data_IF_455420777534
#
_entry.id   IF_455420777534
#
_cell.length_a   1.000
_cell.length_b   1.000
_cell.length_c   1.000
_cell.angle_alpha   90.00
_cell.angle_beta   90.00
_cell.angle_gamma   90.00
#
_symmetry.space_group_name_H-M   'P 1'
#
loop_
_entity.id
_entity.type
_entity.pdbx_description
1 polymer ?
#
# COMPACT_ATOMS: atom_id res chain seq x y z
N UNK A 1 -8.11 50.98 47.44
CA UNK A 1 -9.26 49.94 47.15
C UNK A 1 -9.59 48.52 46.52
N UNK A 2 -8.63 48.80 45.42
CA UNK A 2 -8.33 48.15 44.18
C UNK A 2 -7.70 46.74 44.90
N UNK A 3 -6.96 46.75 45.71
CA UNK A 3 -5.70 45.79 45.86
C UNK A 3 -6.70 45.22 47.73
N UNK A 4 -7.25 45.35 48.09
CA UNK A 4 -8.21 44.54 49.11
C UNK A 4 -9.60 43.65 48.38
N UNK A 5 -9.75 44.30 47.53
CA UNK A 5 -10.82 43.66 46.64
C UNK A 5 -10.59 42.42 45.46
N UNK A 6 -9.46 42.53 45.37
CA UNK A 6 -8.47 41.60 44.71
C UNK A 6 -7.73 40.12 45.86
N UNK A 7 -7.04 40.48 46.97
CA UNK A 7 -7.07 39.48 48.29
C UNK A 7 -8.48 39.18 48.60
N UNK A 8 -9.91 39.86 48.96
CA UNK A 8 -10.83 39.09 49.11
C UNK A 8 -11.50 38.17 48.00
N UNK A 9 -11.09 38.18 46.76
CA UNK A 9 -11.61 37.38 45.80
C UNK A 9 -10.67 35.72 45.98
N UNK A 10 -9.21 36.05 46.11
CA UNK A 10 -8.47 35.45 46.64
C UNK A 10 -8.55 34.26 47.25
N UNK A 11 -9.27 35.47 48.65
CA UNK A 11 -9.42 34.30 49.46
C UNK A 11 -10.77 33.76 49.82
N UNK A 12 -11.84 34.12 49.16
CA UNK A 12 -12.81 33.21 48.88
C UNK A 12 -12.46 31.98 47.76
N UNK A 13 -11.66 32.23 46.48
CA UNK A 13 -11.03 30.87 46.16
C UNK A 13 -10.44 30.03 47.01
N UNK A 14 -9.66 30.22 47.94
CA UNK A 14 -9.00 29.36 48.43
C UNK A 14 -10.47 28.57 49.58
N UNK A 15 -11.51 28.78 50.10
CA UNK A 15 -12.26 28.23 50.50
C UNK A 15 -13.06 27.26 49.98
N UNK A 16 -12.55 27.05 48.90
CA UNK A 16 -13.24 25.64 48.29
C UNK A 16 -12.94 24.32 48.45
N UNK A 17 -13.65 23.94 49.09
CA UNK A 17 -13.48 22.32 49.82
C UNK A 17 -13.38 21.16 48.72
N UNK A 18 -12.19 20.75 49.02
CA UNK A 18 -11.71 19.63 47.39
C UNK A 18 -11.79 18.26 48.28
N UNK A 19 -12.67 17.45 47.42
CA UNK A 19 -12.63 16.13 48.15
C UNK A 19 -11.21 15.15 48.01
N UNK A 20 -11.03 14.43 49.70
CA UNK A 20 -9.94 13.54 49.82
C UNK A 20 -10.08 12.24 48.74
N UNK A 21 -8.65 11.82 48.66
CA UNK A 21 -8.60 10.66 47.48
C UNK A 21 -8.46 9.63 48.70
N UNK A 22 -9.11 8.59 49.12
CA UNK A 22 -9.32 7.87 49.91
C UNK A 22 -8.28 6.80 49.16
N UNK A 23 -7.21 6.32 49.55
CA UNK A 23 -6.14 4.91 48.61
C UNK A 23 -6.93 3.44 49.05
N UNK A 24 -7.88 3.50 48.90
CA UNK A 24 -8.50 2.01 49.31
C UNK A 24 -8.21 1.22 48.69
N UNK A 25 -7.73 -0.41 48.98
CA UNK A 25 -7.46 -1.48 48.71
C UNK A 25 -8.69 -2.20 47.81
N UNK A 26 -8.56 -2.83 46.60
CA UNK A 26 -9.35 -3.14 45.88
C UNK A 26 -10.03 -4.63 46.59
N UNK A 27 -10.80 -5.33 46.96
CA UNK A 27 -11.32 -6.35 48.01
C UNK A 27 -11.78 -7.71 47.19
N UNK A 28 -12.40 -7.25 45.94
CA UNK A 28 -12.83 -8.12 45.10
C UNK A 28 -11.90 -8.63 44.03
N UNK A 29 -12.07 -9.77 43.29
CA UNK A 29 -11.73 -9.97 42.07
C UNK A 29 -11.96 -9.65 40.65
N UNK A 30 -11.10 -8.82 39.90
CA UNK A 30 -11.38 -7.89 38.90
C UNK A 30 -11.14 -8.72 37.54
N UNK A 31 -12.03 -8.41 36.86
CA UNK A 31 -12.50 -8.94 35.45
C UNK A 31 -11.37 -8.55 34.34
N UNK A 32 -10.91 -9.02 33.46
CA UNK A 32 -10.19 -8.48 32.63
C UNK A 32 -11.01 -7.19 31.35
N UNK A 33 -10.53 -6.10 31.32
CA UNK A 33 -11.23 -4.66 30.93
C UNK A 33 -11.66 -5.52 29.13
N UNK A 34 -12.46 -4.79 28.86
CA UNK A 34 -13.15 -5.37 27.43
C UNK A 34 -12.43 -4.74 26.65
N UNK A 35 -11.95 -5.29 25.54
CA UNK A 35 -11.54 -4.98 24.46
C UNK A 35 -12.12 -3.82 23.84
N UNK A 36 -11.16 -2.63 23.69
CA UNK A 36 -11.21 -1.47 22.88
C UNK A 36 -11.16 -1.53 21.77
N UNK A 37 -11.72 -1.01 20.47
CA UNK A 37 -11.75 -1.11 19.06
C UNK A 37 -11.21 0.25 18.98
N UNK A 38 -10.44 0.39 17.73
CA UNK A 38 -10.04 1.85 17.32
C UNK A 38 -11.13 3.18 17.70
N UNK A 39 -10.92 3.96 18.15
CA UNK A 39 -12.52 4.98 18.19
C UNK A 39 -12.22 5.92 16.85
N UNK A 40 -11.47 5.62 16.01
CA UNK A 40 -11.38 6.33 14.76
C UNK A 40 -12.13 5.32 13.42
N UNK A 41 -12.73 4.21 14.05
CA UNK A 41 -13.58 3.67 12.92
C UNK A 41 -14.78 3.64 13.69
N UNK A 42 -15.36 4.62 14.41
CA UNK A 42 -16.45 4.80 14.32
C UNK A 42 -16.94 5.72 13.71
N UNK A 43 -16.47 6.86 13.62
CA UNK A 43 -16.86 7.94 12.40
C UNK A 43 -15.87 8.24 11.73
N UNK A 44 -16.27 8.34 10.53
CA UNK A 44 -14.98 8.70 9.58
C UNK A 44 -14.35 9.99 9.32
N UNK A 45 -14.94 10.78 10.36
CA UNK A 45 -13.96 12.02 10.65
C UNK A 45 -13.89 12.09 11.91
N UNK A 46 -13.79 12.21 12.73
CA UNK A 46 -13.17 12.11 14.69
C UNK A 46 -12.57 13.50 14.61
N UNK A 47 -13.73 14.46 15.21
CA UNK A 47 -13.46 15.73 15.23
C UNK A 47 -14.49 16.23 16.78
N UNK A 48 -14.16 16.94 17.26
CA UNK A 48 -14.21 17.60 18.04
C UNK A 48 -14.41 19.46 17.96
N UNK A 49 -15.63 20.03 18.22
CA UNK A 49 -15.04 21.56 17.85
C UNK A 49 -16.08 22.23 18.99
N UNK A 50 -15.81 23.24 19.86
CA UNK A 50 -16.63 24.37 20.62
C UNK A 50 -17.67 24.76 19.36
N UNK A 51 -17.37 25.63 18.37
CA UNK A 51 -18.20 26.00 17.76
C UNK A 51 -18.88 25.01 16.70
N UNK A 52 -19.83 24.79 16.60
CA UNK A 52 -20.74 23.91 16.23
C UNK A 52 -20.65 24.26 14.46
N UNK A 53 -20.91 25.66 14.35
CA UNK A 53 -21.22 26.07 12.68
C UNK A 53 -19.88 25.46 11.83
N UNK A 54 -18.72 25.13 12.26
CA UNK A 54 -17.79 24.26 11.61
C UNK A 54 -18.13 22.66 11.42
N UNK A 55 -18.89 21.90 11.76
CA UNK A 55 -19.48 20.61 12.41
C UNK A 55 -20.01 21.00 10.66
N UNK A 56 -21.13 21.64 10.74
CA UNK A 56 -22.13 21.17 9.49
C UNK A 56 -21.68 21.00 8.35
N UNK A 57 -20.75 21.22 7.68
CA UNK A 57 -20.34 21.31 6.58
C UNK A 57 -19.61 20.60 6.02
N UNK A 58 -19.05 18.91 6.91
CA UNK A 58 -18.40 18.31 6.95
C UNK A 58 -18.22 17.42 6.44
N UNK A 59 -20.20 16.74 6.12
CA UNK A 59 -20.45 15.41 5.33
C UNK A 59 -20.60 15.67 3.69
N UNK A 60 -20.64 17.22 3.44
CA UNK A 60 -20.53 17.91 2.13
C UNK A 60 -19.16 17.75 1.30
N UNK A 61 -18.00 18.23 2.75
CA UNK A 61 -16.67 18.15 2.50
C UNK A 61 -15.95 17.04 2.23
N UNK A 62 -16.58 15.77 2.59
CA UNK A 62 -16.22 14.52 2.76
C UNK A 62 -16.29 13.48 1.51
N UNK A 63 -17.56 14.10 0.66
CA UNK A 63 -17.90 13.37 -0.39
C UNK A 63 -16.94 14.45 -1.20
N UNK A 64 -16.88 15.88 -1.36
CA UNK A 64 -15.88 16.39 -2.38
C UNK A 64 -13.97 16.00 -2.28
N UNK A 65 -13.87 15.71 -0.78
CA UNK A 65 -12.43 15.31 -0.95
C UNK A 65 -12.26 13.85 -1.64
N UNK A 66 -13.43 12.69 -0.99
CA UNK A 66 -13.26 11.44 -1.62
C UNK A 66 -13.16 11.42 -3.16
N UNK A 67 -13.82 12.29 -4.06
CA UNK A 67 -14.08 12.68 -5.81
C UNK A 67 -12.84 13.42 -5.77
N UNK A 68 -11.65 14.15 -5.02
CA UNK A 68 -10.38 14.89 -5.49
C UNK A 68 -9.62 13.99 -5.08
N UNK A 69 -9.35 13.17 -3.87
CA UNK A 69 -8.03 11.72 -3.80
C UNK A 69 -8.75 10.58 -4.91
N UNK A 70 -10.02 9.95 -5.53
CA UNK A 70 -10.19 9.56 -6.65
C UNK A 70 -9.73 9.55 -7.89
N UNK A 71 -9.44 11.39 -8.09
CA UNK A 71 -9.41 11.51 -9.31
C UNK A 71 -7.57 11.90 -9.50
N UNK A 72 -7.32 12.10 -8.15
CA UNK A 72 -5.62 12.16 -7.89
C UNK A 72 -5.13 11.11 -8.63
N UNK A 73 -5.59 9.62 -7.45
CA UNK A 73 -5.22 8.34 -7.56
C UNK A 73 -5.57 7.62 -9.40
N UNK A 74 -6.24 8.45 -10.19
CA UNK A 74 -6.57 8.35 -11.31
C UNK A 74 -5.66 9.00 -12.24
N UNK A 75 -5.15 10.01 -11.90
CA UNK A 75 -3.87 10.50 -12.95
C UNK A 75 -3.04 10.46 -13.95
N UNK A 76 -3.12 10.45 -15.14
CA UNK A 76 -1.99 9.52 -16.26
C UNK A 76 -1.84 10.92 -17.42
N UNK A 77 -0.38 10.26 -17.78
CA UNK A 77 -0.23 11.37 -19.02
C UNK A 77 -0.86 11.87 -20.04
N UNK A 78 -1.22 12.89 -20.49
CA UNK A 78 -2.12 13.28 -21.33
C UNK A 78 -1.30 13.27 -22.70
N UNK A 79 -0.36 13.21 -23.21
CA UNK A 79 0.53 13.05 -24.20
C UNK A 79 1.28 11.62 -24.44
N UNK A 80 0.44 11.14 -26.37
CA UNK A 80 1.35 10.53 -26.92
C UNK A 80 2.67 10.35 -26.74
N UNK A 81 3.49 11.50 -26.76
CA UNK A 81 4.57 11.45 -26.72
C UNK A 81 5.99 10.89 -25.60
N UNK A 82 4.84 10.91 -24.32
CA UNK A 82 5.66 9.91 -23.15
C UNK A 82 4.84 8.47 -23.10
N UNK A 83 3.90 7.68 -23.67
CA UNK A 83 3.07 6.80 -23.72
C UNK A 83 3.47 5.80 -24.85
N UNK A 84 3.86 6.52 -26.22
CA UNK A 84 4.09 6.01 -27.29
C UNK A 84 2.95 5.12 -27.65
N UNK A 85 1.69 5.29 -27.53
CA UNK A 85 0.54 5.10 -28.20
C UNK A 85 -0.09 6.09 -28.99
N UNK A 86 -0.56 5.26 -30.26
CA UNK A 86 -1.32 6.38 -30.90
C UNK A 86 -2.47 6.76 -30.31
N UNK A 87 -3.34 6.18 -29.79
CA UNK A 87 -4.84 6.74 -28.96
C UNK A 87 -4.61 7.09 -27.90
N UNK A 88 -4.95 8.15 -27.44
CA UNK A 88 -5.08 9.06 -26.10
C UNK A 88 -6.21 8.05 -24.98
N UNK A 89 -6.11 8.22 -23.70
CA UNK A 89 -6.50 7.82 -22.83
C UNK A 89 -7.25 8.61 -22.15
N UNK A 90 -8.24 8.56 -22.18
CA UNK A 90 -9.22 10.21 -21.84
C UNK A 90 -9.40 9.50 -20.25
N UNK A 91 -9.14 10.48 -19.38
CA UNK A 91 -9.29 10.41 -17.99
C UNK A 91 -10.84 9.40 -17.19
N UNK A 92 -12.31 9.53 -18.32
CA UNK A 92 -13.25 8.73 -17.91
C UNK A 92 -13.17 7.70 -18.40
N UNK A 93 -12.45 7.03 -19.43
CA UNK A 93 -12.11 6.14 -19.69
C UNK A 93 -10.81 4.71 -18.52
N UNK A 94 -10.31 6.02 -18.42
CA UNK A 94 -9.22 5.44 -17.21
C UNK A 94 -10.08 4.93 -15.53
N UNK A 95 -11.34 5.75 -15.55
CA UNK A 95 -11.98 5.59 -14.28
C UNK A 95 -12.55 4.07 -14.19
N UNK A 96 -12.69 4.04 -15.35
CA UNK A 96 -13.47 2.18 -15.74
C UNK A 96 -12.74 0.97 -16.13
N UNK A 97 -10.66 1.47 -15.88
CA UNK A 97 -9.87 0.43 -15.61
C UNK A 97 -9.85 -0.66 -14.48
N UNK A 98 -9.66 -1.94 -14.47
CA UNK A 98 -9.88 -2.77 -13.32
C UNK A 98 -8.57 -2.90 -13.21
N UNK A 99 -7.29 -2.56 -13.69
CA UNK A 99 -5.89 -2.53 -13.31
C UNK A 99 -5.20 -1.21 -13.01
N UNK A 100 -6.02 -0.49 -12.00
CA UNK A 100 -5.40 0.87 -11.38
C UNK A 100 -5.52 0.54 -9.90
N UNK A 101 -4.93 1.74 -9.77
CA UNK A 101 -4.40 2.09 -8.11
C UNK A 101 -6.19 2.23 -7.18
N UNK A 102 -6.79 1.43 -6.59
CA UNK A 102 -7.65 1.28 -5.53
C UNK A 102 -7.82 2.49 -4.49
N UNK A 103 -8.47 2.83 -3.94
CA UNK A 103 -8.33 3.74 -3.01
C UNK A 103 -9.72 3.48 -2.25
N UNK A 104 -9.63 3.46 -0.85
CA UNK A 104 -11.14 3.54 -0.18
C UNK A 104 -11.48 5.66 0.63
N UNK A 105 -12.72 5.36 0.79
CA UNK A 105 -13.39 6.30 1.27
C UNK A 105 -12.29 7.24 2.30
N UNK A 106 -12.10 7.91 2.81
CA UNK A 106 -10.88 8.98 3.68
C UNK A 106 -11.29 8.83 4.84
N UNK A 107 -10.92 8.64 5.74
CA UNK A 107 -10.97 8.54 7.42
C UNK A 107 -10.36 9.87 7.96
N UNK A 108 -10.35 10.97 8.25
CA UNK A 108 -9.64 12.01 8.69
C UNK A 108 -9.77 12.45 10.54
N UNK A 109 -9.08 12.22 11.01
CA UNK A 109 -8.25 12.98 12.44
C UNK A 109 -8.40 14.53 12.40
N UNK A 110 -8.98 15.04 12.74
CA UNK A 110 -8.94 16.63 12.85
C UNK A 110 -8.57 16.90 14.09
N UNK A 111 -7.29 17.90 14.14
CA UNK A 111 -6.93 18.54 15.36
C UNK A 111 -7.05 19.89 14.72
N UNK A 112 -6.93 21.00 16.06
CA UNK A 112 -6.77 22.18 15.79
C UNK A 112 -6.22 22.84 14.24
N UNK A 113 -4.84 22.32 14.63
CA UNK A 113 -3.71 22.90 13.49
C UNK A 113 -3.55 21.80 12.43
N UNK A 114 -3.98 20.31 12.69
CA UNK A 114 -3.75 19.64 11.36
C UNK A 114 -4.73 18.77 11.38
N UNK A 115 -4.80 18.16 9.83
CA UNK A 115 -5.93 16.88 9.63
C UNK A 115 -5.61 16.00 9.14
N UNK A 116 -5.36 14.67 9.74
CA UNK A 116 -4.30 13.61 9.24
C UNK A 116 -5.57 12.55 8.68
N UNK A 117 -5.27 12.40 7.34
CA UNK A 117 -5.94 11.73 6.05
C UNK A 117 -5.17 10.12 6.27
N UNK A 118 -6.10 9.67 6.51
CA UNK A 118 -5.21 8.04 6.54
C UNK A 118 -6.49 7.17 4.63
N UNK A 119 -5.34 6.58 4.75
CA UNK A 119 -6.33 5.99 2.89
C UNK A 119 -5.52 4.17 2.86
N UNK A 120 -6.31 3.72 2.91
CA UNK A 120 -6.29 2.37 2.19
C UNK A 120 -6.61 1.99 1.17
N UNK A 121 -4.91 1.68 0.39
CA UNK A 121 -5.18 1.39 -1.03
C UNK A 121 -4.68 -0.01 -1.43
N UNK A 122 -4.91 -0.47 -2.81
CA UNK A 122 -4.47 -1.30 -3.21
C UNK A 122 -3.93 -0.92 -5.23
N UNK A 123 -2.42 -1.11 -4.54
CA UNK A 123 -1.86 -0.48 -6.09
C UNK A 123 -2.02 -1.85 -7.22
N UNK A 124 -2.80 -2.37 -7.55
CA UNK A 124 -2.57 -3.08 -8.72
C UNK A 124 -1.45 -2.88 -10.58
N UNK A 125 -1.60 -1.58 -10.22
CA UNK A 125 -0.94 -1.02 -11.53
C UNK A 125 0.56 -1.33 -11.26
N UNK A 126 0.86 -0.73 -10.22
CA UNK A 126 2.53 -1.34 -10.16
C UNK A 126 3.03 -2.34 -10.57
N UNK A 127 2.53 -3.29 -9.93
CA UNK A 127 3.05 -5.05 -9.84
C UNK A 127 3.09 -5.03 -11.79
N UNK A 128 1.80 -4.83 -12.34
CA UNK A 128 1.47 -4.81 -13.85
C UNK A 128 2.67 -4.83 -14.80
N UNK A 129 2.78 -2.86 -14.18
CA UNK A 129 4.18 -2.15 -14.93
C UNK A 129 5.20 -2.97 -14.58
N UNK A 130 5.53 -3.24 -13.29
CA UNK A 130 7.27 -3.53 -12.90
C UNK A 130 7.51 -4.66 -13.87
N UNK A 131 6.20 -5.92 -14.19
CA UNK A 131 6.11 -7.37 -14.91
C UNK A 131 6.82 -6.90 -16.18
N UNK A 132 6.06 -5.87 -16.25
CA UNK A 132 6.09 -5.53 -17.85
C UNK A 132 7.34 -4.99 -18.52
N UNK A 133 7.69 -3.96 -17.36
CA UNK A 133 9.63 -3.11 -18.01
C UNK A 133 10.01 -4.68 -17.86
N UNK A 134 10.33 -5.29 -16.89
CA UNK A 134 11.36 -6.52 -16.55
C UNK A 134 11.19 -7.36 -18.03
N UNK A 135 10.18 -7.54 -18.38
CA UNK A 135 9.92 -8.82 -19.67
C UNK A 135 10.41 -7.83 -20.50
N UNK A 136 10.62 -6.80 -20.64
CA UNK A 136 11.19 -5.99 -22.10
C UNK A 136 12.37 -5.41 -21.93
N UNK A 137 12.78 -5.40 -20.57
CA UNK A 137 14.21 -5.39 -20.64
C UNK A 137 15.03 -6.48 -20.94
N UNK A 138 14.32 -7.58 -20.41
CA UNK A 138 15.02 -8.94 -20.73
C UNK A 138 15.20 -9.15 -21.75
N UNK A 139 14.25 -8.90 -22.93
CA UNK A 139 14.21 -9.05 -24.19
C UNK A 139 14.77 -7.92 -25.16
N UNK A 140 15.23 -6.94 -24.38
CA UNK A 140 16.15 -6.38 -25.20
C UNK A 140 17.23 -6.50 -24.91
N UNK A 141 17.86 -7.35 -23.32
CA UNK A 141 19.01 -7.48 -23.17
C UNK A 141 19.44 -8.86 -24.46
N UNK A 142 18.40 -9.45 -24.45
CA UNK A 142 19.03 -10.78 -25.41
C UNK A 142 18.89 -10.55 -26.88
N UNK A 143 18.28 -9.64 -27.22
CA UNK A 143 18.25 -8.96 -28.38
C UNK A 143 19.20 -8.32 -29.08
N UNK A 144 19.52 -7.42 -28.15
CA UNK A 144 21.17 -6.60 -28.42
C UNK A 144 21.98 -7.45 -28.65
N UNK A 145 22.25 -8.25 -27.67
CA UNK A 145 23.24 -9.41 -27.90
C UNK A 145 23.33 -10.23 -28.98
N UNK A 146 22.43 -10.64 -29.15
CA UNK A 146 21.95 -11.82 -30.39
C UNK A 146 22.35 -10.80 -31.86
N UNK A 147 22.00 -9.70 -31.71
CA UNK A 147 22.08 -8.60 -32.94
C UNK A 147 23.14 -8.44 -33.40
N UNK A 148 23.94 -7.84 -32.48
CA UNK A 148 25.36 -7.54 -32.44
C UNK A 148 26.63 -8.72 -32.45
N UNK A 149 26.07 -10.00 -32.06
CA UNK A 149 26.48 -11.38 -32.55
C UNK A 149 26.37 -11.71 -34.32
N UNK A 150 25.51 -11.88 -34.47
CA UNK A 150 24.85 -11.88 -36.03
C UNK A 150 25.70 -10.69 -36.88
N UNK A 151 25.51 -9.92 -36.65
CA UNK A 151 25.73 -8.25 -37.54
C UNK A 151 27.66 -8.52 -37.39
N UNK A 152 28.13 -8.95 -36.29
CA UNK A 152 29.64 -8.26 -36.23
C UNK A 152 29.77 -10.27 -37.37
N UNK A 153 29.51 -11.35 -36.90
CA UNK A 153 29.62 -12.54 -37.88
C UNK A 153 29.53 -12.11 -39.62
N UNK A 154 28.48 -11.79 -40.07
CA UNK A 154 28.45 -11.54 -41.06
C UNK A 154 29.44 -10.47 -41.95
N UNK A 155 29.57 -9.01 -41.15
CA UNK A 155 30.80 -8.69 -41.24
C UNK A 155 31.99 -9.10 -41.20
N UNK A 156 32.42 -10.12 -40.65
CA UNK A 156 33.92 -10.73 -40.33
C UNK A 156 33.67 -11.76 -41.56
N UNK A 157 32.54 -12.10 -42.30
CA UNK A 157 32.94 -13.26 -43.34
C UNK A 157 32.66 -12.69 -44.68
N UNK A 158 32.07 -11.35 -44.79
CA UNK A 158 32.26 -10.14 -45.51
C UNK A 158 33.73 -9.71 -45.58
N UNK A 159 33.88 -9.54 -44.29
CA UNK A 159 36.02 -9.26 -44.12
C UNK A 159 36.42 -10.14 -45.24
N UNK A 160 36.54 -11.53 -44.70
CA UNK A 160 37.26 -12.25 -45.07
C UNK A 160 37.01 -12.87 -46.04
N UNK A 161 35.79 -12.28 -46.75
CA UNK A 161 35.58 -12.59 -48.57
C UNK A 161 36.47 -11.91 -49.23
N UNK A 162 36.25 -10.69 -48.68
CA UNK A 162 37.07 -9.43 -49.26
C UNK A 162 38.59 -9.94 -49.33
N UNK A 163 39.10 -10.04 -48.29
CA UNK A 163 40.55 -10.49 -47.86
C UNK A 163 40.81 -11.78 -48.78
N UNK A 164 39.80 -12.60 -49.21
CA UNK A 164 40.02 -13.67 -49.84
C UNK A 164 40.15 -13.25 -51.30
N UNK A 165 38.84 -12.19 -51.55
CA UNK A 165 39.46 -12.41 -53.32
C UNK A 165 40.43 -11.18 -53.49
N UNK A 166 41.29 -10.70 -52.55
CA UNK A 166 42.44 -9.55 -52.73
C UNK A 166 43.82 -10.57 -52.64
N UNK A 167 43.48 -11.77 -52.22
CA UNK A 167 44.38 -12.55 -51.39
C UNK A 167 45.52 -12.76 -53.11
N UNK A 168 44.92 -13.28 -53.96
CA UNK A 168 45.20 -13.49 -55.25
C UNK A 168 46.03 -12.05 -56.18
N UNK A 169 45.60 -11.22 -55.79
CA UNK A 169 46.01 -9.82 -56.66
C UNK A 169 47.72 -9.08 -56.13
N UNK A 170 47.42 -9.35 -54.59
CA UNK A 170 49.11 -9.08 -53.78
C UNK A 170 49.91 -10.07 -53.39
N UNK A 171 50.82 -10.10 -53.84
CA UNK A 171 52.04 -11.33 -53.31
C UNK A 171 52.81 -10.16 -52.26
N UNK A 172 52.33 -10.10 -50.75
CA UNK A 172 52.77 -9.02 -49.78
C UNK A 172 53.98 -9.22 -49.18
N UNK A 173 54.40 -10.46 -50.13
CA UNK A 173 55.86 -11.02 -49.58
C UNK A 173 56.71 -10.42 -50.81
N UNK A 174 56.60 -10.12 -52.22
CA UNK A 174 57.45 -9.70 -52.96
C UNK A 174 58.30 -8.14 -52.46
N UNK A 175 58.38 -7.60 -51.09
CA UNK A 175 58.92 -6.38 -51.57
C UNK A 175 60.71 -6.65 -51.20
N UNK A 176 60.52 -6.99 -52.45
CA UNK A 176 62.44 -6.82 -52.61
C UNK A 176 63.41 -7.18 -51.84
N UNK A 177 63.95 -8.46 -52.42
CA UNK A 177 65.43 -9.34 -52.14
C UNK A 177 66.30 -7.64 -51.55
N UNK A 178 66.49 -7.30 -50.53
CA UNK A 178 67.88 -6.25 -50.25
C UNK A 178 68.04 -5.60 -49.13
N UNK A 179 66.44 -5.42 -48.49
CA UNK A 179 66.90 -5.25 -46.52
C UNK A 179 66.53 -6.56 -45.33
N UNK A 180 67.50 -6.69 -44.64
CA UNK A 180 67.42 -7.16 -43.27
C UNK A 180 66.43 -6.19 -42.34
N UNK A 181 65.18 -6.39 -42.17
CA UNK A 181 64.58 -6.05 -41.53
C UNK A 181 65.50 -6.71 -39.81
N UNK A 182 65.70 -5.15 -39.38
CA UNK A 182 66.07 -5.59 -37.86
C UNK A 182 64.85 -6.34 -37.01
N UNK A 183 64.91 -7.34 -35.69
CA UNK A 183 63.91 -7.67 -35.16
C UNK A 183 63.61 -6.81 -34.08
N UNK A 184 64.02 -5.57 -33.83
CA UNK A 184 63.53 -3.97 -32.85
C UNK A 184 62.34 -3.70 -34.30
N UNK A 185 62.80 -3.19 -35.05
CA UNK A 185 62.54 -2.60 -36.26
C UNK A 185 60.96 -3.10 -37.12
N UNK A 186 60.76 -5.30 -36.62
CA UNK A 186 59.78 -5.84 -37.04
C UNK A 186 58.78 -5.48 -35.91
N UNK A 187 59.67 -5.24 -34.85
CA UNK A 187 58.44 -5.56 -33.68
C UNK A 187 57.69 -4.01 -33.82
N UNK A 188 58.40 -2.64 -33.83
CA UNK A 188 57.63 -1.66 -33.92
C UNK A 188 56.88 -1.30 -35.05
N UNK A 189 57.03 -2.41 -36.10
CA UNK A 189 56.04 -2.14 -37.43
C UNK A 189 54.77 -3.12 -36.86
N UNK A 190 55.11 -4.18 -36.02
CA UNK A 190 53.83 -4.98 -35.72
C UNK A 190 52.94 -4.10 -34.51
N UNK A 191 53.64 -3.63 -33.64
CA UNK A 191 53.04 -2.27 -32.43
C UNK A 191 52.29 -1.66 -33.23
N UNK A 192 52.64 -0.44 -33.98
CA UNK A 192 52.06 0.31 -34.68
C UNK A 192 50.84 -0.36 -35.53
N UNK A 193 50.76 -1.04 -36.40
CA UNK A 193 49.60 -1.93 -37.09
C UNK A 193 48.99 -2.34 -36.32
N UNK A 194 49.05 -3.21 -35.02
CA UNK A 194 48.20 -3.16 -33.65
C UNK A 194 47.55 -2.42 -33.23
N UNK A 195 47.96 -0.89 -32.71
CA UNK A 195 47.59 0.22 -32.65
C UNK A 195 46.12 0.83 -33.64
N UNK A 196 47.14 1.28 -35.08
CA UNK A 196 45.85 1.00 -35.88
C UNK A 196 44.42 0.38 -36.02
N UNK A 197 45.32 -1.10 -36.01
CA UNK A 197 44.00 -2.07 -36.05
C UNK A 197 43.07 -1.57 -34.54
N UNK A 198 44.23 -1.68 -34.05
CA UNK A 198 42.75 -1.00 -32.59
C UNK A 198 42.25 -0.07 -32.94
N UNK A 199 42.48 1.03 -33.60
CA UNK A 199 41.10 2.17 -33.72
C UNK A 199 40.58 2.13 -34.94
N UNK A 200 41.21 1.16 -36.10
CA UNK A 200 39.76 0.86 -36.73
C UNK A 200 38.96 -0.35 -36.20
N UNK A 201 39.05 -1.27 -35.59
CA UNK A 201 38.03 -1.85 -34.97
C UNK A 201 37.45 -1.09 -34.12
N UNK A 202 37.79 0.22 -33.31
CA UNK A 202 37.11 0.41 -32.30
C UNK A 202 36.14 1.50 -32.92
N UNK A 203 35.99 2.23 -34.09
CA UNK A 203 35.28 2.83 -35.26
C UNK A 203 34.39 1.98 -35.97
N UNK A 204 34.84 1.20 -36.07
CA UNK A 204 33.99 -0.35 -36.51
C UNK A 204 33.03 -0.43 -35.54
N UNK A 205 33.05 -1.26 -34.61
CA UNK A 205 32.08 -1.33 -33.47
C UNK A 205 31.42 -0.16 -33.07
N UNK A 206 31.96 0.90 -33.14
CA UNK A 206 31.17 2.39 -33.01
C UNK A 206 30.42 2.66 -34.02
N UNK A 207 30.11 2.34 -35.07
CA UNK A 207 29.86 2.57 -36.38
C UNK A 207 28.35 1.28 -36.39
N UNK A 208 28.97 -0.20 -35.95
CA UNK A 208 27.63 -1.19 -36.00
C UNK A 208 26.68 -1.08 -34.54
N UNK A 209 27.69 -0.49 -33.60
CA UNK A 209 26.78 -0.10 -31.94
C UNK A 209 25.81 1.16 -32.77
N UNK A 210 26.25 1.94 -33.70
CA UNK A 210 25.36 3.14 -33.71
C UNK A 210 24.05 2.24 -34.66
N UNK A 211 24.28 1.68 -35.70
CA UNK A 211 23.29 0.71 -36.55
C UNK A 211 22.16 0.48 -35.67
N UNK A 212 22.68 -0.49 -35.22
CA UNK A 212 22.01 -1.36 -34.16
C UNK A 212 21.14 -0.60 -32.91
N UNK A 213 21.47 0.41 -32.37
CA UNK A 213 20.90 1.24 -31.61
C UNK A 213 19.47 2.30 -32.18
N UNK A 214 20.02 2.65 -33.25
CA UNK A 214 19.62 3.32 -34.33
C UNK A 214 18.10 2.29 -34.20
N UNK A 215 18.11 1.72 -35.06
CA UNK A 215 16.93 0.42 -35.42
C UNK A 215 15.75 0.06 -34.24
N UNK A 216 16.72 0.08 -33.27
CA UNK A 216 16.55 -1.01 -31.60
C UNK A 216 15.62 0.26 -31.01
N UNK A 217 16.20 1.36 -31.02
CA UNK A 217 15.73 2.52 -30.68
C UNK A 217 14.17 2.75 -30.40
N UNK A 218 14.05 2.90 -32.07
CA UNK A 218 12.58 2.99 -32.62
C UNK A 218 11.64 2.21 -31.39
N UNK A 219 11.42 1.18 -31.32
CA UNK A 219 10.73 0.48 -31.42
C UNK A 219 10.21 0.12 -29.36
N UNK A 220 11.87 -0.51 -28.86
CA UNK A 220 11.80 -1.17 -28.37
C UNK A 220 12.00 -0.17 -26.89
N UNK A 221 12.98 0.73 -27.45
CA UNK A 221 13.14 1.41 -26.12
C UNK A 221 12.10 2.83 -25.85
N UNK A 222 11.46 2.80 -26.86
CA UNK A 222 10.43 3.77 -26.81
C UNK A 222 8.84 3.08 -25.51
N UNK A 223 9.06 1.57 -25.68
CA UNK A 223 8.25 1.08 -24.89
C UNK A 223 8.96 0.82 -23.57
N UNK A 224 10.19 0.65 -23.76
CA UNK A 224 10.91 0.43 -22.07
C UNK A 224 10.48 1.81 -21.37
N UNK A 225 10.78 3.37 -22.10
CA UNK A 225 10.47 4.86 -21.65
C UNK A 225 9.23 4.81 -21.36
N UNK A 226 7.82 4.24 -21.84
CA UNK A 226 7.20 4.45 -21.47
C UNK A 226 6.49 3.69 -19.95
N UNK A 227 7.27 2.18 -20.16
CA UNK A 227 6.64 1.41 -19.04
C UNK A 227 7.40 2.21 -17.31
N UNK A 228 8.41 2.43 -17.99
CA UNK A 228 9.28 3.43 -17.14
C UNK A 228 9.01 4.49 -16.38
N UNK A 229 8.29 5.41 -17.17
CA UNK A 229 7.71 6.93 -17.28
C UNK A 229 5.96 6.19 -16.30
N UNK A 230 5.38 5.29 -16.69
CA UNK A 230 4.07 5.18 -16.02
C UNK A 230 4.31 4.52 -15.02
N UNK A 231 5.43 3.70 -14.37
CA UNK A 231 5.79 3.11 -13.20
C UNK A 231 6.49 4.54 -11.92
N UNK A 232 7.49 5.18 -12.67
CA UNK A 232 7.86 6.65 -11.75
C UNK A 232 6.29 7.59 -11.65
N UNK A 233 5.43 7.62 -12.58
CA UNK A 233 4.66 8.17 -12.04
C UNK A 233 3.29 7.59 -10.93
N UNK A 234 3.63 6.39 -11.11
CA UNK A 234 2.88 5.59 -10.15
C UNK A 234 3.51 5.39 -8.41
N UNK A 235 5.18 5.44 -8.96
CA UNK A 235 5.50 6.04 -7.05
C UNK A 235 5.11 7.14 -7.05
N UNK A 236 5.88 8.53 -7.49
CA UNK A 236 5.32 9.73 -7.53
C UNK A 236 4.30 9.92 -6.81
N UNK A 237 3.19 9.36 -7.36
CA UNK A 237 1.47 9.57 -6.40
C UNK A 237 1.44 9.08 -4.60
N UNK A 238 2.86 8.48 -4.31
CA UNK A 238 2.98 7.93 -2.61
C UNK A 238 4.16 8.74 -2.37
N UNK A 239 5.22 9.64 -3.31
CA UNK A 239 5.65 10.71 -2.65
C UNK A 239 5.31 11.66 -1.82
N UNK A 240 5.83 12.16 -0.83
CA UNK A 240 5.41 12.99 0.38
C UNK A 240 6.12 14.33 0.04
N UNK A 241 7.22 14.12 -0.97
CA UNK A 241 7.36 15.42 -1.05
C UNK A 241 6.87 16.22 -2.54
N UNK A 242 6.61 15.74 -3.09
CA UNK A 242 6.35 16.02 -4.77
C UNK A 242 4.77 16.43 -4.84
N UNK A 243 4.14 15.20 -5.30
CA UNK A 243 2.60 15.18 -5.59
C UNK A 243 2.03 15.19 -4.10
N UNK A 244 1.99 14.35 -3.31
CA UNK A 244 1.37 14.64 -2.19
C UNK A 244 0.80 15.83 -1.75
N UNK A 245 2.06 16.98 -1.87
CA UNK A 245 2.07 18.18 -1.69
C UNK A 245 1.02 19.14 -2.19
N UNK A 246 0.89 18.34 -3.57
CA UNK A 246 -0.13 19.58 -4.61
C UNK A 246 -1.49 19.21 -4.34
N UNK A 247 -1.63 17.82 -3.70
CA UNK A 247 -3.34 17.50 -3.50
C UNK A 247 -3.58 17.94 -2.33
N UNK A 248 -2.33 18.29 -1.25
CA UNK A 248 -2.59 18.92 -0.07
C UNK A 248 -3.43 20.52 -0.23
N UNK A 249 -2.58 21.28 -1.22
CA UNK A 249 -2.68 22.96 -1.12
C UNK A 249 -4.17 22.60 -1.57
N UNK A 250 -4.86 21.71 -2.49
CA UNK A 250 -6.14 21.37 -3.05
C UNK A 250 -7.13 21.25 -1.72
N UNK A 251 -6.70 20.40 -1.44
CA UNK A 251 -7.88 19.65 -0.08
C UNK A 251 -7.65 20.89 1.03
N UNK A 252 -6.65 21.51 1.26
CA UNK A 252 -6.59 22.62 2.31
C UNK A 252 -7.62 23.67 1.92
N UNK A 253 -7.78 23.99 0.97
CA UNK A 253 -8.93 24.93 0.57
C UNK A 253 -10.39 24.68 0.94
N UNK A 254 -10.97 23.10 1.56
CA UNK A 254 -11.93 22.91 1.99
C UNK A 254 -11.39 22.74 3.22
N UNK A 255 -10.32 22.11 3.99
CA UNK A 255 -10.37 21.74 5.15
C UNK A 255 -9.87 22.74 6.11
N UNK A 256 -9.12 23.66 5.54
CA UNK A 256 -8.76 24.92 6.16
C UNK A 256 -7.61 24.26 7.03
N UNK A 257 -6.81 23.63 6.82
CA UNK A 257 -5.76 22.89 7.99
C UNK A 257 -4.68 22.63 7.65
N UNK A 258 -3.82 22.01 7.54
CA UNK A 258 -2.28 21.63 7.41
C UNK A 258 -2.89 20.44 7.47
N UNK A 259 -2.31 19.37 6.30
CA UNK A 259 -2.70 17.81 5.58
C UNK A 259 -1.97 17.09 6.08
N UNK A 260 -1.43 15.91 6.51
CA UNK A 260 -0.75 14.54 7.02
C UNK A 260 -1.40 13.35 6.25
N UNK A 261 -0.70 12.70 5.29
CA UNK A 261 -1.43 11.45 4.89
C UNK A 261 -0.45 10.54 5.48
N UNK A 262 -1.74 9.43 5.67
CA UNK A 262 -1.48 7.95 6.57
C UNK A 262 -1.93 6.90 5.58
N UNK A 263 -1.02 7.09 4.01
CA UNK A 263 -1.70 6.15 3.52
C UNK A 263 -0.99 4.38 3.29
N UNK A 264 -1.82 3.69 4.10
CA UNK A 264 -2.01 2.27 4.29
C UNK A 264 -2.01 1.23 2.65
N UNK A 265 -1.15 0.76 2.43
CA UNK A 265 -1.06 -0.34 1.20
C UNK A 265 -1.37 -1.87 1.54
N UNK A 266 -2.82 -2.14 1.32
CA UNK A 266 -3.01 -3.13 1.31
C UNK A 266 -2.41 -4.44 0.52
N UNK A 267 -2.32 -5.66 0.74
CA UNK A 267 -1.89 -6.74 -0.32
C UNK A 267 -3.29 -7.23 -0.63
N UNK A 268 -4.65 -7.21 -0.31
CA UNK A 268 -5.40 -7.95 -1.14
C UNK A 268 -6.28 -6.53 -1.21
N UNK A 269 -7.31 -6.70 -2.04
CA UNK A 269 -8.67 -5.61 -2.49
C UNK A 269 -9.94 -6.24 -1.43
N UNK A 270 -9.71 -8.12 -0.84
CA UNK A 270 -10.54 -8.57 -0.06
C UNK A 270 -10.77 -7.88 1.58
N UNK A 271 -9.87 -7.29 1.84
CA UNK A 271 -9.51 -6.96 3.32
C UNK A 271 -9.93 -5.17 3.80
N UNK A 272 -10.83 -4.38 2.00
CA UNK A 272 -11.94 -3.35 2.65
C UNK A 272 -12.80 -3.30 1.84
N UNK A 273 -13.93 -3.27 2.25
CA UNK A 273 -15.43 -3.18 1.98
C UNK A 273 -15.16 -1.91 0.94
N UNK A 274 -14.97 -1.15 1.05
CA UNK A 274 -14.63 0.25 0.00
C UNK A 274 -13.79 -0.46 -1.60
N UNK A 275 -12.89 -1.06 -1.21
CA UNK A 275 -12.06 -1.59 -2.32
C UNK A 275 -12.86 -2.87 -2.83
N UNK A 276 -13.22 -3.67 -2.56
CA UNK A 276 -13.70 -5.06 -3.10
C UNK A 276 -15.40 -4.40 -3.64
N UNK A 277 -16.20 -3.55 -3.28
CA UNK A 277 -17.36 -2.82 -3.57
C UNK A 277 -16.93 -2.69 -4.89
N UNK A 278 -16.54 -1.33 -4.98
CA UNK A 278 -15.70 -0.59 -6.10
C UNK A 278 -15.41 -1.45 -6.88
N UNK A 279 -14.44 -2.33 -6.83
CA UNK A 279 -13.71 -3.22 -7.58
C UNK A 279 -15.09 -4.47 -8.80
N UNK A 280 -15.93 -4.69 -7.50
CA UNK A 280 -17.27 -5.18 -8.29
C UNK A 280 -17.95 -4.56 -8.75
N UNK A 281 -18.23 -3.20 -8.51
CA UNK A 281 -19.08 -2.53 -9.14
C UNK A 281 -18.73 -1.93 -10.65
N UNK A 282 -17.32 -2.11 -10.86
CA UNK A 282 -16.62 -1.30 -11.87
C UNK A 282 -15.90 -2.81 -12.55
N UNK A 283 -16.36 -3.89 -12.23
CA UNK A 283 -16.49 -5.03 -12.73
C UNK A 283 -17.62 -5.24 -13.91
N UNK A 284 -18.57 -4.81 -13.18
CA UNK A 284 -20.35 -5.58 -13.23
C UNK A 284 -20.93 -4.43 -14.08
N UNK A 285 -20.15 -3.09 -14.32
CA UNK A 285 -20.53 -1.79 -15.53
C UNK A 285 -20.18 -2.60 -16.89
N UNK A 286 -19.39 -3.45 -16.99
CA UNK A 286 -19.46 -3.83 -18.22
C UNK A 286 -20.59 -5.45 -18.94
N UNK A 287 -21.13 -5.00 -19.55
CA UNK A 287 -22.22 -5.25 -20.29
C UNK A 287 -22.04 -7.03 -20.60
N UNK A 288 -21.12 -7.01 -21.19
CA UNK A 288 -21.02 -8.99 -21.36
C UNK A 288 -20.11 -9.69 -19.87
N UNK A 289 -20.12 -9.30 -18.44
CA UNK A 289 -19.21 -9.68 -17.47
C UNK A 289 -20.91 -10.88 -17.23
N UNK A 290 -20.13 -11.75 -16.71
CA UNK A 290 -21.53 -12.58 -15.61
C UNK A 290 -21.27 -11.84 -14.40
N UNK A 291 -22.27 -11.66 -13.72
CA UNK A 291 -22.34 -10.95 -11.99
C UNK A 291 -22.02 -11.68 -11.17
N UNK A 292 -22.03 -13.08 -11.03
CA UNK A 292 -22.10 -14.69 -10.07
C UNK A 292 -20.80 -14.61 -10.50
N UNK A 293 -19.98 -15.03 -11.88
CA UNK A 293 -18.29 -15.09 -11.85
C UNK A 293 -17.72 -14.05 -11.16
N UNK A 294 -18.05 -13.06 -11.72
CA UNK A 294 -17.65 -11.40 -10.94
C UNK A 294 -17.78 -11.73 -9.56
N UNK A 295 -18.40 -11.78 -8.77
CA UNK A 295 -19.00 -12.13 -7.54
C UNK A 295 -17.89 -13.03 -6.28
N UNK A 296 -17.74 -14.16 -7.52
CA UNK A 296 -16.65 -15.43 -7.03
C UNK A 296 -15.54 -14.76 -7.43
N UNK A 297 -15.27 -14.35 -8.08
CA UNK A 297 -13.92 -13.69 -8.24
C UNK A 297 -13.56 -12.90 -6.95
N UNK A 298 -13.82 -12.50 -6.12
CA UNK A 298 -13.39 -11.55 -5.21
C UNK A 298 -13.79 -12.28 -3.92
N UNK A 299 -14.68 -13.12 -3.94
CA UNK A 299 -14.51 -13.76 -2.38
C UNK A 299 -13.24 -15.53 -2.50
N UNK A 300 -12.81 -15.76 -3.80
CA UNK A 300 -12.14 -16.74 -3.89
C UNK A 300 -10.23 -15.64 -3.81
N UNK A 301 -10.76 -14.57 -3.55
CA UNK A 301 -9.28 -13.93 -3.10
C UNK A 301 -9.39 -13.65 -1.55
N UNK A 302 -10.74 -13.74 -0.90
CA UNK A 302 -10.41 -13.79 0.60
C UNK A 302 -9.96 -14.83 1.43
N UNK A 303 -9.13 -14.59 2.12
CA UNK A 303 -8.46 -15.55 2.82
C UNK A 303 -8.87 -16.01 4.38
N UNK A 304 -9.61 -17.01 4.78
CA UNK A 304 -9.83 -17.67 5.78
C UNK A 304 -9.08 -18.83 6.80
N UNK A 305 -8.87 -18.35 7.90
CA UNK A 305 -7.81 -19.24 8.61
C UNK A 305 -8.41 -20.23 8.97
N UNK A 306 -7.74 -21.51 9.23
CA UNK A 306 -7.92 -22.80 9.37
C UNK A 306 -8.18 -22.77 11.02
N UNK A 307 -9.55 -22.82 11.46
CA UNK A 307 -10.47 -23.23 12.71
C UNK A 307 -11.00 -24.40 13.38
N UNK A 308 -10.53 -24.75 14.34
CA UNK A 308 -11.20 -25.75 15.20
C UNK A 308 -12.78 -24.84 15.33
N UNK A 309 -13.68 -25.65 14.50
CA UNK A 309 -15.62 -24.78 15.14
C UNK A 309 -15.27 -24.81 16.49
N UNK A 310 -15.35 -26.55 17.37
CA UNK A 310 -15.71 -26.95 18.40
C UNK A 310 -14.95 -25.37 19.82
N UNK A 311 -13.56 -25.56 19.24
CA UNK A 311 -12.77 -24.40 20.29
C UNK A 311 -13.24 -23.26 19.89
N UNK A 312 -13.91 -22.89 18.80
CA UNK A 312 -13.93 -21.47 18.09
C UNK A 312 -15.65 -21.31 19.37
N UNK A 313 -16.33 -22.15 19.41
CA UNK A 313 -17.65 -22.17 20.22
C UNK A 313 -17.79 -22.25 21.41
N UNK A 314 -17.07 -22.53 22.09
CA UNK A 314 -16.61 -22.84 23.40
C UNK A 314 -16.52 -21.44 24.28
N UNK A 315 -17.51 -21.34 25.52
CA UNK A 315 -17.60 -20.50 26.15
C UNK A 315 -16.60 -20.33 27.32
N UNK A 316 -15.95 -19.09 27.83
CA UNK A 316 -14.79 -19.17 28.29
C UNK A 316 -15.34 -19.31 29.59
N UNK A 317 -14.57 -20.05 30.30
CA UNK A 317 -14.64 -20.10 31.65
C UNK A 317 -14.42 -18.84 32.62
N UNK A 318 -15.02 -18.79 33.41
CA UNK A 318 -14.83 -17.90 34.93
C UNK A 318 -13.29 -17.27 35.15
N UNK A 319 -12.56 -17.98 35.55
CA UNK A 319 -11.02 -18.24 35.98
C UNK A 319 -10.16 -17.60 34.99
N UNK A 320 -10.89 -18.06 33.44
CA UNK A 320 -9.91 -17.51 32.26
C UNK A 320 -9.97 -16.04 32.00
N UNK A 321 -11.30 -15.53 32.76
CA UNK A 321 -11.63 -13.84 32.68
C UNK A 321 -11.13 -12.70 33.63
N UNK A 322 -10.17 -13.14 34.69
CA UNK A 322 -9.83 -12.67 35.79
C UNK A 322 -8.27 -11.55 34.95
N UNK A 323 -7.72 -10.97 35.24
CA UNK A 323 -6.94 -9.83 34.61
C UNK A 323 -5.74 -10.16 36.18
N UNK A 324 -4.59 -10.92 35.44
CA UNK A 324 -3.79 -11.20 36.57
C UNK A 324 -2.98 -10.17 36.70
N UNK A 325 -3.12 -9.37 36.39
CA UNK A 325 -2.26 -8.20 36.99
C UNK A 325 -2.81 -7.84 38.32
N UNK A 326 -4.08 -6.76 37.89
CA UNK A 326 -5.19 -6.26 38.70
C UNK A 326 -5.16 -7.31 39.55
N UNK A 327 -5.51 -8.18 39.69
CA UNK A 327 -5.73 -9.60 40.88
C UNK A 327 -4.56 -9.97 41.74
N UNK A 328 -3.20 -9.63 41.07
CA UNK A 328 -2.08 -9.86 41.83
C UNK A 328 -1.56 -8.60 42.55
N UNK A 329 -1.62 -7.42 42.31
CA UNK A 329 -1.37 -6.39 42.97
C UNK A 329 -3.19 -5.69 42.66
N UNK A 330 -3.95 -5.93 44.26
CA UNK A 330 -4.98 -5.66 44.98
C UNK A 330 -5.02 -4.02 44.79
N UNK A 331 -3.44 -3.65 45.56
CA UNK A 331 -2.78 -2.19 46.01
C UNK A 331 -2.29 -2.17 45.26
N UNK A 332 -2.67 -0.68 44.54
CA UNK A 332 -0.98 -0.02 43.40
C UNK A 332 -0.65 0.74 44.05
N UNK A 333 -0.52 1.24 45.55
CA UNK A 333 0.39 1.93 46.32
C UNK A 333 1.86 0.92 45.76
N UNK A 334 2.65 1.89 45.22
CA UNK A 334 3.86 1.30 45.09
C UNK A 334 4.48 0.67 46.42
N UNK A 335 4.66 1.47 47.74
CA UNK A 335 4.95 1.46 49.03
C UNK A 335 4.82 -0.23 49.57
N UNK A 336 3.37 -0.24 49.29
CA UNK A 336 2.81 -1.93 49.82
C UNK A 336 3.51 -2.71 49.05
N UNK A 337 4.24 -2.46 47.82
CA UNK A 337 4.34 -3.60 46.87
C UNK A 337 6.07 -3.88 46.78
N UNK A 338 6.93 -2.90 47.35
CA UNK A 338 7.92 -2.98 47.36
C UNK A 338 9.29 -3.65 48.57
N UNK A 339 8.35 -4.09 49.21
CA UNK A 339 8.92 -5.02 50.70
C UNK A 339 10.47 -5.91 50.26
N UNK A 340 11.00 -5.06 50.29
CA UNK A 340 13.18 -4.59 50.09
C UNK A 340 13.69 -5.00 48.58
N UNK A 341 12.68 -5.05 47.67
CA UNK A 341 13.65 -5.22 46.01
C UNK A 341 13.37 -3.76 45.41
N UNK A 342 14.73 -3.84 44.90
CA UNK A 342 14.88 -2.19 44.36
C UNK A 342 13.10 -2.03 43.06
N UNK A 343 13.00 -0.96 43.08
CA UNK A 343 11.65 -0.40 41.91
C UNK A 343 12.15 -1.33 40.91
N UNK A 344 13.65 -1.46 40.55
CA UNK A 344 13.75 -1.89 39.00
C UNK A 344 13.46 -3.27 39.16
N UNK A 345 14.33 -3.93 40.24
CA UNK A 345 13.71 -5.74 39.70
C UNK A 345 11.82 -5.44 39.52
N UNK A 346 11.14 -4.69 40.55
CA UNK A 346 9.46 -5.15 40.67
C UNK A 346 9.34 -4.87 39.29
N UNK A 347 9.48 -3.92 38.51
CA UNK A 347 9.05 -3.40 37.03
C UNK A 347 9.66 -4.27 35.99
N UNK A 348 11.10 -4.96 36.66
CA UNK A 348 11.71 -6.22 35.14
C UNK A 348 11.07 -7.15 35.39
N UNK A 349 10.76 -7.36 36.67
CA UNK A 349 9.21 -8.60 36.54
C UNK A 349 7.69 -8.20 36.10
N UNK A 350 7.07 -7.42 35.81
CA UNK A 350 6.12 -7.11 35.58
C UNK A 350 6.25 -7.17 33.71
N UNK A 351 7.49 -6.43 34.05
CA UNK A 351 7.08 -6.21 32.07
C UNK A 351 8.06 -7.05 31.13
N UNK A 352 8.83 -8.06 31.73
CA UNK A 352 9.66 -9.22 31.44
C UNK A 352 10.80 -8.58 30.43
N UNK A 353 10.70 -7.08 30.70
CA UNK A 353 12.25 -6.16 30.21
C UNK A 353 13.58 -7.19 30.56
N UNK A 354 13.98 -7.97 29.47
CA UNK A 354 15.44 -8.69 29.17
C UNK A 354 16.03 -7.28 28.38
N UNK A 355 17.13 -6.36 29.79
CA UNK A 355 17.23 -5.73 29.48
C UNK A 355 18.78 -6.04 28.68
N UNK A 356 19.33 -6.23 27.39
CA UNK A 356 20.47 -6.47 27.02
C UNK A 356 21.26 -5.14 26.92
N UNK A 357 22.41 -5.07 27.45
CA UNK A 357 23.42 -4.07 27.38
C UNK A 357 24.07 -3.58 26.04
N UNK A 358 24.02 -2.24 25.83
CA UNK A 358 24.31 -1.73 24.37
C UNK A 358 25.29 -2.65 24.07
N UNK A 359 25.45 -3.10 22.67
CA UNK A 359 26.24 -3.29 21.75
C UNK A 359 25.40 -3.38 19.93
N UNK A 360 25.11 -2.30 19.48
CA UNK A 360 23.89 -2.82 18.49
C UNK A 360 24.55 -2.62 16.95
N UNK A 361 24.36 -4.12 17.11
CA UNK A 361 24.72 -4.51 15.46
C UNK A 361 24.12 -4.34 14.51
N UNK A 362 23.99 -3.22 13.81
CA UNK A 362 22.93 -2.44 12.74
C UNK A 362 22.60 -3.86 11.52
N UNK A 363 21.40 -4.27 11.61
CA UNK A 363 20.63 -4.69 10.25
C UNK A 363 20.01 -5.66 10.90
N UNK A 364 19.68 -6.47 11.99
CA UNK A 364 18.75 -7.38 12.40
C UNK A 364 17.99 -7.40 13.47
N UNK A 365 16.35 -7.42 12.92
CA UNK A 365 15.42 -7.06 14.32
C UNK A 365 15.63 -8.45 15.73
N UNK A 366 16.64 -8.12 16.24
CA UNK A 366 16.52 -7.91 17.57
C UNK A 366 15.56 -8.84 18.31
N UNK A 367 15.80 -10.13 18.97
CA UNK A 367 14.53 -10.87 19.30
C UNK A 367 14.15 -10.44 20.20
N UNK A 368 14.09 -9.21 20.62
CA UNK A 368 13.43 -8.38 21.64
C UNK A 368 12.29 -7.63 20.66
N UNK A 369 12.91 -7.10 19.44
CA UNK A 369 11.82 -6.59 18.75
C UNK A 369 10.93 -7.49 18.32
N UNK A 370 11.06 -8.81 18.24
CA UNK A 370 10.06 -9.40 17.87
C UNK A 370 9.17 -10.06 18.92
N UNK A 371 9.57 -10.09 20.02
CA UNK A 371 8.84 -9.80 21.48
C UNK A 371 7.74 -9.14 21.59
N UNK A 372 8.16 -8.21 21.61
CA UNK A 372 7.56 -6.75 21.21
C UNK A 372 6.23 -6.73 20.29
N UNK A 373 6.69 -6.98 19.16
CA UNK A 373 5.97 -7.29 18.24
C UNK A 373 5.13 -8.14 17.91
N UNK A 374 5.31 -9.28 18.65
CA UNK A 374 4.16 -10.37 19.27
C UNK A 374 3.27 -9.80 20.45
N UNK A 375 3.75 -8.89 21.04
CA UNK A 375 2.85 -8.25 22.43
C UNK A 375 1.90 -7.37 21.72
N UNK A 376 2.23 -6.47 20.47
CA UNK A 376 0.89 -5.55 20.35
C UNK A 376 0.45 -6.40 18.94
N UNK A 377 0.72 -7.64 18.57
CA UNK A 377 -0.22 -7.56 17.75
C UNK A 377 -0.95 -8.58 18.11
N UNK A 378 -0.53 -9.43 19.65
CA UNK A 378 -1.79 -10.28 20.34
C UNK A 378 -2.81 -9.56 20.65
N UNK A 379 -2.53 -8.25 21.46
CA UNK A 379 -2.95 -7.32 22.25
C UNK A 379 -4.24 -6.30 20.90
N UNK A 380 -4.18 -6.88 19.67
CA UNK A 380 -5.19 -6.27 18.59
C UNK A 380 -5.99 -7.37 18.45
N UNK A 381 -7.39 -6.91 18.15
CA UNK A 381 -8.57 -7.24 17.76
C UNK A 381 -8.68 -7.84 16.62
N UNK A 382 -9.59 -8.41 15.90
CA UNK A 382 -10.43 -8.43 14.18
C UNK A 382 -9.07 -8.93 13.51
N UNK A 383 -8.11 -9.25 13.76
CA UNK A 383 -6.82 -9.17 12.54
C UNK A 383 -6.99 -9.70 11.46
N UNK A 384 -7.61 -11.06 11.72
CA UNK A 384 -7.61 -12.43 10.85
C UNK A 384 -9.25 -12.17 10.26
N UNK A 385 -9.06 -12.03 8.74
CA UNK A 385 -10.45 -12.16 8.22
C UNK A 385 -11.96 -13.57 8.54
N UNK A 386 -12.65 -12.85 8.63
CA UNK A 386 -13.79 -14.26 10.06
C UNK A 386 -15.03 -14.88 8.98
N UNK A 387 -14.95 -13.55 7.51
CA UNK A 387 -15.97 -13.63 6.92
C UNK A 387 -16.39 -12.39 5.90
N UNK A 388 -16.96 -12.37 4.60
CA UNK A 388 -17.23 -11.72 3.60
C UNK A 388 -18.97 -12.08 3.05
N UNK A 389 -19.45 -11.31 2.74
CA UNK A 389 -20.64 -11.23 2.29
C UNK A 389 -20.92 -9.80 1.09
N UNK A 390 -21.33 -10.15 -0.05
CA UNK A 390 -21.71 -9.27 -1.38
C UNK A 390 -23.04 -9.49 -1.86
N UNK A 391 -23.71 -8.62 -1.64
CA UNK A 391 -25.08 -8.41 -2.31
C UNK A 391 -24.93 -7.20 -3.49
N UNK A 392 -25.60 -8.04 -4.65
CA UNK A 392 -25.99 -6.94 -5.70
C UNK A 392 -27.23 -6.78 -6.29
N UNK A 393 -27.67 -5.27 -6.33
CA UNK A 393 -29.00 -5.78 -6.66
C UNK A 393 -29.56 -4.60 -7.83
N UNK A 394 -30.69 -4.51 -8.54
CA UNK A 394 -30.44 -3.66 -9.81
C UNK A 394 -30.72 -4.52 -11.07
N UNK A 395 -30.46 -2.99 -12.30
CA UNK A 395 -30.71 -3.35 -13.51
C UNK A 395 -29.13 -4.14 -14.58
N UNK A 396 -29.23 -5.55 -14.51
CA UNK A 396 -27.53 -5.99 -14.67
C UNK A 396 -28.27 -7.50 -15.93
N UNK A 397 -29.19 -7.13 -16.55
CA UNK A 397 -29.35 -7.75 -17.74
C UNK A 397 -29.01 -7.30 -18.85
N UNK A 398 -28.52 -8.21 -20.03
CA UNK A 398 -27.12 -8.21 -20.90
C UNK A 398 -28.79 -7.66 -22.49
N UNK A 399 -29.52 -7.50 -22.51
CA UNK A 399 -30.32 -6.85 -23.68
C UNK A 399 -30.82 -5.33 -23.12
N UNK A 400 -31.06 -4.73 -24.33
CA UNK A 400 -31.49 -3.00 -24.05
C UNK A 400 -32.52 -3.18 -24.29
N UNK A 401 -33.56 -3.79 -23.24
CA UNK A 401 -35.23 -4.24 -22.68
C UNK A 401 -35.32 -3.96 -21.38
N UNK A 402 -36.77 -3.10 -21.35
CA UNK A 402 -37.76 -2.77 -19.86
C UNK A 402 -38.15 -4.62 -19.33
N UNK A 403 -36.20 -5.09 -18.19
CA UNK A 403 -36.69 -5.94 -17.97
C UNK A 403 -36.17 -5.87 -16.22
N UNK A 404 -37.05 -6.94 -15.43
CA UNK A 404 -37.22 -6.75 -14.25
C UNK A 404 -35.62 -6.77 -13.46
N UNK A 405 -35.88 -5.77 -12.29
CA UNK A 405 -34.45 -5.91 -11.77
C UNK A 405 -33.84 -7.09 -11.33
N UNK A 406 -32.12 -7.83 -11.21
CA UNK A 406 -31.82 -8.72 -10.51
C UNK A 406 -31.28 -8.89 -9.01
N UNK A 407 -31.23 -9.44 -8.18
CA UNK A 407 -30.62 -9.66 -7.10
C UNK A 407 -29.82 -10.85 -6.99
N UNK A 408 -28.81 -10.78 -6.38
CA UNK A 408 -27.83 -11.90 -6.27
C UNK A 408 -26.98 -11.52 -4.87
N UNK A 409 -26.96 -12.77 -4.32
CA UNK A 409 -26.53 -12.74 -3.04
C UNK A 409 -24.94 -14.05 -2.80
N UNK A 410 -24.10 -13.54 -2.46
CA UNK A 410 -23.05 -14.62 -2.20
C UNK A 410 -22.25 -14.10 -0.63
N UNK A 411 -22.28 -15.17 -0.02
CA UNK A 411 -20.86 -15.29 1.13
C UNK A 411 -19.69 -15.82 1.18
N UNK A 412 -19.24 -16.17 1.62
CA UNK A 412 -17.93 -16.93 2.61
C UNK A 412 -17.63 -16.41 4.04
N UNK A 413 -17.59 -17.36 4.82
CA UNK A 413 -17.31 -17.21 6.50
C UNK A 413 -18.76 -16.85 6.72
N UNK A 414 -18.05 -16.31 8.17
CA UNK A 414 -18.74 -16.03 9.40
C UNK A 414 -19.32 -14.01 9.48
N UNK A 415 -20.28 -13.55 9.79
CA UNK A 415 -20.52 -12.09 10.15
C UNK A 415 -20.39 -11.83 11.51
N UNK A 416 -20.43 -12.82 12.37
CA UNK A 416 -20.83 -12.71 13.84
C UNK A 416 -19.16 -12.68 14.25
N UNK A 417 -19.36 -11.58 15.91
CA UNK A 417 -18.63 -11.52 16.65
C UNK A 417 -18.41 -12.61 17.87
N UNK A 418 -17.35 -13.54 17.21
CA UNK A 418 -17.41 -14.92 17.84
C UNK A 418 -16.78 -14.48 19.54
N UNK A 419 -16.47 -13.46 19.62
CA UNK A 419 -15.43 -13.55 21.59
C UNK A 419 -16.88 -12.78 22.14
N UNK A 420 -18.22 -12.30 21.62
CA UNK A 420 -19.11 -11.63 22.50
C UNK A 420 -20.53 -12.65 21.78
N UNK A 421 -20.33 -13.57 20.87
CA UNK A 421 -21.63 -14.26 20.70
C UNK A 421 -21.56 -15.63 21.12
N UNK A 422 -20.16 -16.15 20.99
CA UNK A 422 -19.95 -17.36 21.62
C UNK A 422 -19.26 -17.35 22.96
N UNK A 423 -18.32 -16.76 23.26
CA UNK A 423 -17.42 -16.35 24.18
C UNK A 423 -17.84 -15.80 25.36
N UNK A 424 -19.18 -15.00 25.20
CA UNK A 424 -20.07 -14.02 25.67
C UNK A 424 -18.92 -12.93 26.83
N UNK A 425 -17.75 -12.79 26.05
CA UNK A 425 -17.45 -11.94 26.58
C UNK A 425 -18.32 -10.35 26.34
N UNK A 426 -17.89 -8.88 26.66
CA UNK A 426 -18.21 -8.08 27.01
C UNK A 426 -17.82 -7.30 25.00
N UNK A 427 -18.23 -7.25 24.61
CA UNK A 427 -17.58 -5.94 23.41
C UNK A 427 -18.75 -4.74 23.18
N UNK A 428 -17.65 -3.57 22.37
CA UNK A 428 -17.82 -2.26 22.36
C UNK A 428 -18.81 -2.36 20.95
N UNK A 429 -19.91 -1.49 20.85
CA UNK A 429 -20.58 -1.47 19.52
C UNK A 429 -20.93 -0.08 18.88
N UNK A 430 -19.95 -0.23 18.09
CA UNK A 430 -19.90 1.07 17.50
C UNK A 430 -21.51 1.94 16.97
N UNK A 431 -21.47 3.26 17.11
CA UNK A 431 -22.82 3.94 17.10
C UNK A 431 -23.98 3.31 17.50
N UNK A 432 -23.67 2.48 18.94
CA UNK A 432 -24.81 2.33 19.96
C UNK A 432 -25.26 0.79 19.01
N UNK A 433 -25.17 0.65 17.71
CA UNK A 433 -26.31 -0.68 17.19
C UNK A 433 -25.08 -1.48 16.18
N UNK A 434 -23.55 -0.68 15.74
CA UNK A 434 -23.11 -1.61 14.76
C UNK A 434 -21.47 -2.41 15.25
N UNK A 435 -21.47 -4.13 15.02
CA UNK A 435 -20.79 -4.42 15.34
C UNK A 435 -19.07 -3.86 15.38
N UNK A 436 -18.17 -3.72 16.21
CA UNK A 436 -17.04 -3.40 15.99
C UNK A 436 -15.82 -4.33 15.41
N UNK A 437 -16.73 -5.45 14.75
CA UNK A 437 -15.50 -6.37 14.27
C UNK A 437 -15.78 -6.22 12.67
N UNK A 438 -16.95 -5.76 12.72
CA UNK A 438 -17.64 -5.61 10.67
C UNK A 438 -17.54 -4.34 10.07
N UNK A 439 -17.31 -4.27 9.15
CA UNK A 439 -17.05 -3.19 8.19
C UNK A 439 -18.24 -2.98 6.79
N UNK A 440 -18.93 -2.18 6.71
CA UNK A 440 -20.36 -1.62 5.54
C UNK A 440 -19.49 -1.33 4.51
N UNK A 441 -20.16 -1.32 3.11
CA UNK A 441 -20.22 -0.33 2.41
C UNK A 441 -21.08 -0.65 0.87
N UNK A 442 -21.51 0.61 0.52
CA UNK A 442 -22.37 0.44 -0.11
C UNK A 442 -22.07 1.30 -1.71
N UNK A 443 -21.89 0.65 -2.99
CA UNK A 443 -21.36 0.99 -3.90
C UNK A 443 -22.40 1.30 -5.33
N UNK A 444 -23.17 2.75 -5.84
CA UNK A 444 -23.88 2.60 -6.95
C UNK A 444 -22.74 2.67 -8.12
N UNK A 445 -23.49 2.35 -8.96
CA UNK A 445 -22.95 2.22 -10.43
C UNK A 445 -24.15 1.97 -11.31
N UNK A 446 -24.24 2.42 -12.57
CA UNK A 446 -24.75 2.10 -13.59
C UNK A 446 -24.74 1.52 -15.11
N UNK A 447 -25.41 0.69 -15.88
CA UNK A 447 -25.21 -0.12 -16.88
C UNK A 447 -25.56 1.13 -17.78
N UNK A 448 -26.25 0.81 -18.88
CA UNK A 448 -26.89 1.45 -20.00
C UNK A 448 -28.27 1.60 -19.95
N UNK A 449 -28.63 0.42 -19.18
CA UNK A 449 -30.05 -0.33 -19.28
C UNK A 449 -30.16 0.10 -17.92
N UNK A 450 -29.64 0.73 -17.03
CA UNK A 450 -29.95 1.40 -15.56
C UNK A 450 -29.16 1.34 -14.18
N UNK A 451 -29.09 1.63 -13.35
CA UNK A 451 -28.67 1.84 -12.15
C UNK A 451 -28.89 0.54 -11.46
N UNK A 452 -27.51 -0.21 -10.24
CA UNK A 452 -27.77 -0.87 -9.97
C UNK A 452 -26.23 -0.55 -8.37
N UNK A 453 -26.73 -1.59 -7.56
CA UNK A 453 -25.71 -1.21 -6.06
C UNK A 453 -25.07 -2.49 -6.15
N UNK A 454 -24.18 -2.21 -5.38
CA UNK A 454 -23.38 -3.37 -4.47
C UNK A 454 -22.81 -3.24 -3.45
N UNK A 455 -23.73 -3.82 -1.98
CA UNK A 455 -23.51 -4.06 -0.80
C UNK A 455 -22.29 -5.07 -0.39
N UNK A 456 -21.36 -5.17 0.31
CA UNK A 456 -20.19 -5.65 0.77
C UNK A 456 -20.13 -5.53 2.35
N UNK A 457 -20.19 -6.93 2.94
CA UNK A 457 -19.84 -6.57 4.63
C UNK A 457 -18.35 -7.61 4.40
N UNK A 458 -17.43 -7.02 5.47
CA UNK A 458 -16.00 -7.73 5.84
C UNK A 458 -16.48 -8.20 7.48
N UNK A 459 -16.13 -9.05 8.29
CA UNK A 459 -15.69 -9.50 9.52
C UNK A 459 -14.56 -9.65 9.89
N UNK A 460 -13.98 -9.28 10.73
CA UNK A 460 -12.67 -9.66 11.59
C UNK A 460 -12.97 -10.44 12.67
N UNK A 461 -11.74 -11.86 13.14
CA UNK A 461 -11.70 -12.85 13.81
C UNK A 461 -11.15 -11.89 14.25
#
# INVERSE_FOLDING_TARGET
>A
MKKNLNIKIFNNNLNNNSKTVALRKKIGDIGKTKYLPSFSKEWKNTIYCYNKNMLKNIPANDVNINKIIQSYFNLYFKDHKYVGSRKFILLRRRRTFLRKIYVSNAEIKHTNNKAIITLFTVNREKKILKNKYLKINKKINQNLINRYLLLYKNNVSKIYDIINKHKDEHDFLSVNKGYKITKKGFLKYRLEYLSKFIKLKHLYLRKIWSVIISKYWRTHLKLLRKYDLMYSLNQYKFNKLTFLPKLSNILNKIIGKKIEYNIINLKSIAYNTDLFTNALALKLKKQRMNYIKSMFSILNRAYLPKINTIKERTLVKGQKNIDLYLDKYKDLNIISNLNNTNLDKLLNEIHDTTYVGENIAVGLPTQHNKKIHNLIYNSIGYKNMGGIRLEVKGRLTKRYRADRSIYSLKWKGGLKNVDSSFKRLSSVLFRGNSKSNMTYTLTNSKRRIGAFAVKGWISGK
#
